data_IF_301612987296
#
_entry.id   IF_301612987296
#
_cell.length_a   1.000
_cell.length_b   1.000
_cell.length_c   1.000
_cell.angle_alpha   90.00
_cell.angle_beta   90.00
_cell.angle_gamma   90.00
#
_symmetry.space_group_name_H-M   'P 1'
#
loop_
_entity.id
_entity.type
_entity.pdbx_description
1 polymer ?
#
# COMPACT_ATOMS: atom_id res chain seq x y z
N UNK A 1 22.61 6.56 -39.58
CA UNK A 1 22.42 5.97 -38.16
C UNK A 1 23.55 5.91 -37.23
N UNK A 2 25.07 5.36 -38.28
CA UNK A 2 25.99 5.10 -37.34
C UNK A 2 26.68 6.02 -36.68
N UNK A 3 26.21 7.28 -37.09
CA UNK A 3 26.85 8.44 -36.84
C UNK A 3 26.07 9.13 -34.87
N UNK A 4 25.17 8.59 -34.69
CA UNK A 4 24.32 8.71 -34.07
C UNK A 4 24.51 8.13 -32.62
N UNK A 5 24.79 6.79 -33.40
CA UNK A 5 24.80 5.83 -32.68
C UNK A 5 26.62 5.17 -31.57
N UNK A 6 26.99 6.40 -31.84
CA UNK A 6 28.42 6.51 -32.09
C UNK A 6 28.45 7.35 -30.84
N UNK A 7 27.30 8.46 -31.17
CA UNK A 7 27.95 9.90 -30.61
C UNK A 7 26.93 9.61 -29.12
N UNK A 8 26.13 8.76 -29.28
CA UNK A 8 25.11 8.59 -27.77
C UNK A 8 26.27 7.17 -27.24
N UNK A 9 27.05 6.36 -27.76
CA UNK A 9 27.98 5.50 -27.02
C UNK A 9 28.77 6.93 -26.29
N UNK A 10 29.90 7.07 -27.13
CA UNK A 10 30.61 8.34 -26.20
C UNK A 10 30.33 8.96 -25.43
N UNK A 11 29.07 9.84 -25.39
CA UNK A 11 28.64 10.59 -24.72
C UNK A 11 27.92 9.38 -22.97
N UNK A 12 27.14 8.41 -23.38
CA UNK A 12 27.10 7.62 -21.83
C UNK A 12 27.94 7.37 -21.88
N UNK A 13 29.57 6.37 -21.90
CA UNK A 13 30.82 6.34 -21.32
C UNK A 13 31.37 7.57 -20.53
N UNK A 14 31.11 8.94 -21.49
CA UNK A 14 31.77 10.41 -20.57
C UNK A 14 30.66 10.57 -19.32
N UNK A 15 29.50 10.37 -18.93
CA UNK A 15 28.86 10.75 -18.34
C UNK A 15 28.41 9.29 -17.32
N UNK A 16 28.46 8.42 -17.29
CA UNK A 16 27.79 7.65 -16.99
C UNK A 16 27.45 7.16 -15.33
N UNK A 17 28.72 8.18 -14.43
CA UNK A 17 28.04 8.14 -12.93
C UNK A 17 27.14 9.32 -12.81
N UNK A 18 27.06 10.42 -13.93
CA UNK A 18 25.89 11.53 -13.64
C UNK A 18 24.67 10.96 -14.37
N UNK A 19 24.88 10.05 -15.27
CA UNK A 19 23.49 9.13 -15.63
C UNK A 19 23.14 8.58 -14.91
N UNK A 20 23.81 7.20 -13.82
CA UNK A 20 23.73 6.67 -12.66
C UNK A 20 22.46 7.42 -11.68
N UNK A 21 23.51 8.53 -11.33
CA UNK A 21 22.53 9.33 -10.33
C UNK A 21 21.18 9.78 -10.43
N UNK A 22 21.68 10.61 -11.72
CA UNK A 22 19.94 11.14 -12.19
C UNK A 22 19.16 9.84 -12.67
N UNK A 23 19.47 8.80 -12.67
CA UNK A 23 18.92 7.62 -13.02
C UNK A 23 17.76 7.52 -11.68
N UNK A 24 18.67 7.03 -10.30
CA UNK A 24 18.58 6.86 -9.27
C UNK A 24 17.52 7.97 -8.47
N UNK A 25 18.01 8.61 -9.02
CA UNK A 25 17.21 10.43 -8.10
C UNK A 25 16.15 10.72 -8.80
N UNK A 26 15.67 10.46 -10.26
CA UNK A 26 14.69 9.77 -10.44
C UNK A 26 13.53 8.82 -10.17
N UNK A 27 14.10 7.41 -10.52
CA UNK A 27 13.26 6.20 -9.73
C UNK A 27 13.09 6.90 -8.18
N UNK A 28 14.07 7.37 -7.61
CA UNK A 28 13.39 7.61 -6.53
C UNK A 28 12.40 8.78 -6.28
N UNK A 29 12.20 10.01 -6.72
CA UNK A 29 11.61 10.83 -6.92
C UNK A 29 10.07 10.40 -8.02
N UNK A 30 9.91 9.43 -8.54
CA UNK A 30 9.13 8.97 -9.14
C UNK A 30 7.89 8.27 -8.15
N UNK A 31 8.76 8.23 -7.26
CA UNK A 31 8.14 6.87 -5.95
C UNK A 31 7.61 7.66 -5.10
N UNK A 32 8.51 8.80 -4.69
CA UNK A 32 7.50 9.63 -3.89
C UNK A 32 6.77 10.70 -4.02
N UNK A 33 7.00 11.17 -5.35
CA UNK A 33 6.27 12.24 -5.74
C UNK A 33 4.53 12.01 -5.22
N UNK A 34 3.79 10.76 -5.24
CA UNK A 34 2.74 10.42 -4.61
C UNK A 34 2.19 11.28 -3.76
N UNK A 35 3.44 11.01 -2.56
CA UNK A 35 3.10 11.05 -1.27
C UNK A 35 3.64 12.77 -1.10
N UNK A 36 4.58 13.36 -1.77
CA UNK A 36 4.84 14.83 -1.97
C UNK A 36 3.83 15.41 -2.42
N UNK A 37 2.46 14.99 -2.92
CA UNK A 37 1.76 15.76 -3.58
C UNK A 37 0.27 15.32 -3.03
N UNK A 38 0.26 14.69 -2.13
CA UNK A 38 -1.03 13.80 -1.56
C UNK A 38 -2.30 14.57 -1.76
N UNK A 39 -2.31 15.65 -1.24
CA UNK A 39 -3.91 16.40 -1.54
C UNK A 39 -4.21 16.37 -2.77
N UNK A 40 -3.51 16.71 -3.91
CA UNK A 40 -4.54 16.92 -4.85
C UNK A 40 -4.84 15.49 -5.11
N UNK A 41 -3.73 14.52 -5.37
CA UNK A 41 -3.65 13.20 -6.12
C UNK A 41 -5.36 12.39 -5.14
N UNK A 42 -4.73 12.31 -3.84
CA UNK A 42 -5.76 11.66 -3.28
C UNK A 42 -7.38 11.76 -3.07
N UNK A 43 -7.40 13.47 -3.15
CA UNK A 43 -8.69 13.80 -3.19
C UNK A 43 -9.49 13.35 -4.68
N UNK A 44 -8.67 13.88 -5.77
CA UNK A 44 -8.98 13.45 -7.40
C UNK A 44 -9.42 11.82 -7.53
N UNK A 45 -8.55 11.24 -7.21
CA UNK A 45 -8.32 9.75 -7.12
C UNK A 45 -9.50 9.38 -5.90
N UNK A 46 -10.08 9.62 -4.82
CA UNK A 46 -10.58 8.92 -3.67
C UNK A 46 -11.82 9.79 -3.12
N UNK A 47 -12.00 10.92 -3.47
CA UNK A 47 -12.97 11.72 -2.45
C UNK A 47 -14.67 11.50 -2.86
N UNK A 48 -15.03 11.00 -1.91
CA UNK A 48 -16.44 10.88 -1.95
C UNK A 48 -17.41 11.83 -2.26
N UNK A 49 -18.10 11.74 -3.39
CA UNK A 49 -18.90 12.52 -4.14
C UNK A 49 -20.60 12.38 -4.47
N UNK A 50 -20.96 11.94 -3.25
CA UNK A 50 -22.42 11.85 -3.28
C UNK A 50 -23.17 12.91 -3.92
N UNK A 51 -24.26 12.87 -5.15
CA UNK A 51 -24.78 13.79 -5.75
C UNK A 51 -23.80 14.55 -6.63
N UNK A 52 -23.03 13.85 -6.60
CA UNK A 52 -22.32 15.22 -7.61
C UNK A 52 -21.57 16.21 -7.13
N UNK A 53 -21.51 16.38 -5.73
CA UNK A 53 -20.83 17.32 -4.71
C UNK A 53 -20.05 16.61 -3.82
N UNK A 54 -18.45 16.92 -3.32
CA UNK A 54 -17.79 16.61 -2.22
C UNK A 54 -18.42 16.43 -1.05
N UNK A 55 -18.03 14.96 -0.54
CA UNK A 55 -19.26 14.90 0.82
C UNK A 55 -17.91 15.95 2.16
N UNK A 56 -18.37 16.52 2.46
CA UNK A 56 -17.47 17.09 3.87
C UNK A 56 -17.33 15.90 4.88
N UNK A 57 -16.41 15.97 5.69
CA UNK A 57 -16.26 14.95 6.74
C UNK A 57 -16.72 15.38 8.19
N UNK A 58 -17.81 14.37 7.83
CA UNK A 58 -19.08 14.08 9.33
C UNK A 58 -18.02 14.57 10.83
N UNK A 59 -18.57 15.33 11.58
CA UNK A 59 -18.36 15.16 12.92
C UNK A 59 -18.00 14.24 13.71
N UNK A 60 -18.35 13.17 13.35
CA UNK A 60 -18.26 11.44 13.83
C UNK A 60 -17.00 11.52 13.45
N UNK A 61 -16.93 11.15 12.24
CA UNK A 61 -15.56 10.80 11.53
C UNK A 61 -14.49 11.47 12.00
N UNK A 62 -15.02 12.76 12.25
CA UNK A 62 -13.56 13.83 12.42
C UNK A 62 -13.49 13.65 14.11
N UNK A 63 -14.20 13.50 14.85
CA UNK A 63 -13.77 12.47 15.49
C UNK A 63 -13.23 11.76 16.40
N UNK A 64 -13.71 10.81 15.85
CA UNK A 64 -13.11 9.37 15.45
C UNK A 64 -11.79 9.77 15.45
N UNK A 65 -11.13 10.26 14.11
CA UNK A 65 -9.85 10.30 13.78
C UNK A 65 -9.15 10.74 15.05
N UNK A 66 -9.39 11.92 15.77
CA UNK A 66 -8.88 12.79 17.08
C UNK A 66 -9.05 11.98 18.25
N UNK A 67 -9.42 10.78 18.24
CA UNK A 67 -9.33 10.32 18.98
C UNK A 67 -8.13 9.17 18.94
N UNK A 68 -8.05 8.70 17.65
CA UNK A 68 -6.70 8.09 16.93
C UNK A 68 -5.77 9.01 17.37
N UNK A 69 -5.18 9.96 16.85
CA UNK A 69 -4.53 10.73 16.98
C UNK A 69 -3.85 11.16 18.44
N UNK A 70 -4.82 11.43 19.35
CA UNK A 70 -4.72 11.32 20.86
C UNK A 70 -3.87 10.27 21.67
N UNK A 71 -5.11 9.20 21.12
CA UNK A 71 -4.53 7.75 21.93
C UNK A 71 -3.01 7.14 21.56
N UNK A 72 -2.61 7.80 19.93
CA UNK A 72 -1.64 7.29 20.03
C UNK A 72 -0.33 8.33 19.94
N UNK A 73 -0.86 9.82 20.88
CA UNK A 73 -0.07 10.78 21.51
C UNK A 73 0.74 11.29 20.08
N UNK A 74 0.07 11.92 18.70
CA UNK A 74 0.82 12.16 17.97
C UNK A 74 0.99 13.81 18.33
N UNK A 75 2.38 14.36 18.49
CA UNK A 75 2.51 15.39 18.45
C UNK A 75 1.54 16.82 17.74
N UNK A 76 0.94 18.15 18.21
CA UNK A 76 0.36 18.94 17.34
C UNK A 76 0.87 19.62 16.24
N UNK A 77 2.72 19.40 16.50
CA UNK A 77 3.21 20.26 15.08
C UNK A 77 2.91 19.43 13.85
N UNK A 78 2.11 18.15 13.71
CA UNK A 78 1.89 17.20 12.82
C UNK A 78 0.67 17.62 11.84
N UNK A 79 0.82 17.62 11.14
CA UNK A 79 -0.33 18.17 9.88
C UNK A 79 -0.97 17.02 9.02
N UNK A 80 -2.33 16.65 9.70
CA UNK A 80 -3.28 15.80 8.93
C UNK A 80 -4.29 16.52 8.65
N UNK A 81 -4.76 16.01 6.90
CA UNK A 81 -5.83 16.92 6.46
C UNK A 81 -7.11 15.21 6.03
N UNK A 82 -8.16 14.79 7.19
CA UNK A 82 -8.84 13.50 7.09
C UNK A 82 -9.30 14.50 5.60
N UNK A 83 -10.28 13.70 4.99
CA UNK A 83 -11.31 13.57 3.95
C UNK A 83 -12.32 12.50 3.70
N UNK A 84 -13.46 12.19 3.24
CA UNK A 84 -14.46 11.20 3.11
C UNK A 84 -13.87 10.85 1.94
N UNK A 85 -13.91 9.03 2.22
CA UNK A 85 -13.61 8.32 0.87
C UNK A 85 -14.84 7.43 0.36
N UNK A 86 -14.65 7.18 -0.85
CA UNK A 86 -16.01 5.90 -1.69
C UNK A 86 -15.12 5.00 -1.04
N UNK A 87 -13.90 4.38 -1.31
CA UNK A 87 -13.41 3.64 -0.43
C UNK A 87 -14.07 2.27 0.57
N UNK A 88 -14.24 1.16 0.62
CA UNK A 88 -14.37 0.74 2.12
C UNK A 88 -13.27 0.49 3.29
N UNK A 89 -11.81 0.86 2.66
CA UNK A 89 -10.72 0.61 3.65
C UNK A 89 -10.28 2.27 3.62
N UNK A 90 -9.70 3.01 4.94
CA UNK A 90 -8.89 4.18 4.95
C UNK A 90 -7.74 4.09 3.66
N UNK A 91 -7.39 5.27 3.39
CA UNK A 91 -6.43 5.35 2.08
C UNK A 91 -5.74 6.47 2.76
N UNK A 92 -4.16 6.51 2.86
CA UNK A 92 -3.28 7.24 2.97
C UNK A 92 -2.30 8.07 2.23
N UNK A 93 -1.55 8.86 2.35
CA UNK A 93 0.19 9.56 1.82
C UNK A 93 0.26 10.59 2.38
N UNK A 94 1.59 11.48 2.42
CA UNK A 94 2.13 12.22 2.50
C UNK A 94 2.92 12.16 3.55
N UNK A 95 3.37 13.44 4.20
CA UNK A 95 3.97 13.21 5.53
C UNK A 95 4.20 14.27 6.59
N UNK A 96 3.62 13.77 7.78
CA UNK A 96 2.83 14.53 8.71
C UNK A 96 3.66 15.82 9.10
N UNK A 97 4.84 15.39 9.17
CA UNK A 97 6.26 16.28 9.23
C UNK A 97 6.62 17.70 8.28
N UNK A 98 5.91 17.24 7.45
CA UNK A 98 6.35 18.35 6.62
C UNK A 98 4.92 19.44 6.08
N UNK A 99 5.23 20.44 6.13
CA UNK A 99 4.51 21.55 5.30
C UNK A 99 2.92 21.19 4.90
N UNK A 100 3.56 20.13 3.88
CA UNK A 100 2.14 19.58 3.04
C UNK A 100 1.18 18.79 3.57
N UNK A 101 2.02 18.24 4.79
CA UNK A 101 0.81 17.50 5.53
C UNK A 101 0.43 16.34 4.66
N UNK A 102 0.01 15.57 5.77
CA UNK A 102 -0.59 13.84 5.38
C UNK A 102 -2.25 14.37 4.91
N UNK A 103 -2.50 13.43 4.40
CA UNK A 103 -4.37 12.94 3.79
C UNK A 103 -4.44 11.63 4.19
N UNK A 104 -5.13 11.84 4.71
CA UNK A 104 -6.15 10.64 5.30
C UNK A 104 -8.05 10.50 4.96
N UNK A 105 -8.17 9.68 4.00
CA UNK A 105 -9.09 9.29 3.43
C UNK A 105 -9.59 8.38 4.19
N UNK A 106 -11.20 8.53 4.81
CA UNK A 106 -12.05 8.26 6.20
C UNK A 106 -12.85 7.45 5.26
N UNK A 107 -13.47 6.47 5.24
CA UNK A 107 -14.55 5.36 4.61
C UNK A 107 -15.87 6.19 4.99
N UNK A 108 -16.90 6.51 3.93
CA UNK A 108 -18.23 6.45 4.42
C UNK A 108 -18.94 5.65 4.94
N UNK A 109 -19.00 4.66 4.63
CA UNK A 109 -19.15 3.42 5.35
C UNK A 109 -19.41 3.57 7.12
N UNK A 110 -17.94 4.05 7.71
CA UNK A 110 -18.10 4.39 8.96
C UNK A 110 -19.42 4.97 9.81
N UNK A 111 -19.63 5.61 9.48
CA UNK A 111 -20.74 6.00 9.85
C UNK A 111 -22.22 5.43 10.07
N UNK A 112 -22.03 4.39 9.87
CA UNK A 112 -23.11 2.79 9.85
C UNK A 112 -24.07 3.44 9.26
N UNK A 113 -24.05 4.59 8.20
CA UNK A 113 -25.43 5.25 7.31
C UNK A 113 -25.34 4.36 6.14
N UNK A 114 -26.26 4.98 4.91
CA UNK A 114 -26.42 4.45 4.48
C UNK A 114 -25.43 4.35 2.78
N UNK A 115 -24.21 4.41 2.68
CA UNK A 115 -23.88 3.66 1.82
C UNK A 115 -24.97 2.54 0.84
N UNK A 116 -25.32 1.72 1.91
CA UNK A 116 -26.71 0.98 0.96
C UNK A 116 -27.98 1.07 1.10
N UNK A 117 -28.13 2.59 1.54
CA UNK A 117 -29.54 2.73 1.25
C UNK A 117 -30.20 2.57 -0.43
N UNK A 118 -31.42 1.82 -0.42
CA UNK A 118 -31.74 1.26 -1.51
C UNK A 118 -32.04 2.10 -2.94
N UNK A 119 -32.09 3.41 -2.39
CA UNK A 119 -32.17 4.27 -3.37
C UNK A 119 -31.23 4.40 -4.49
N UNK A 120 -29.82 4.13 -4.25
CA UNK A 120 -28.83 4.19 -5.27
C UNK A 120 -28.06 2.88 -5.30
N UNK A 121 -28.21 1.90 -6.85
CA UNK A 121 -27.39 1.29 -6.47
C UNK A 121 -25.77 0.87 -6.70
N UNK A 122 -25.18 0.37 -5.73
CA UNK A 122 -23.83 0.30 -5.74
C UNK A 122 -23.17 -0.49 -6.96
N UNK A 123 -22.47 0.31 -7.27
CA UNK A 123 -21.94 -0.88 -8.68
C UNK A 123 -20.16 -1.03 -8.20
N UNK A 124 -20.16 -1.88 -8.00
CA UNK A 124 -19.09 -2.70 -7.76
C UNK A 124 -18.19 -3.59 -9.49
N UNK A 125 -17.43 -3.19 -9.64
CA UNK A 125 -16.51 -3.65 -10.91
C UNK A 125 -18.13 -3.74 -12.04
N UNK A 126 -18.79 -2.84 -12.22
CA UNK A 126 -19.76 -2.43 -13.57
C UNK A 126 -20.75 -3.38 -12.92
N UNK A 127 -21.13 -3.87 -11.97
CA UNK A 127 -22.23 -4.60 -11.50
C UNK A 127 -22.61 -4.03 -10.21
N UNK A 128 -24.32 -3.88 -10.90
CA UNK A 128 -24.88 -3.77 -9.18
C UNK A 128 -24.90 -4.72 -8.55
N UNK A 129 -24.42 -4.44 -6.95
CA UNK A 129 -24.82 -5.27 -5.93
C UNK A 129 -26.65 -5.46 -5.13
N UNK A 130 -26.81 -6.77 -5.44
CA UNK A 130 -27.84 -6.94 -4.63
C UNK A 130 -27.93 -7.31 -3.33
N UNK A 131 -28.34 -6.07 -2.46
CA UNK A 131 -28.42 -6.43 -1.01
C UNK A 131 -29.10 -7.29 -0.24
N UNK A 132 -29.85 -7.30 -1.09
CA UNK A 132 -30.88 -8.96 -0.66
C UNK A 132 -30.67 -10.06 -0.71
N UNK A 133 -29.15 -10.34 -1.68
CA UNK A 133 -28.57 -12.12 -1.89
C UNK A 133 -28.09 -12.23 -0.58
N UNK A 134 -28.02 -13.57 -0.39
CA UNK A 134 -27.28 -14.40 0.63
C UNK A 134 -25.35 -13.50 0.89
N UNK A 135 -24.85 -13.24 -0.26
CA UNK A 135 -23.92 -12.91 -0.90
C UNK A 135 -23.91 -11.05 -0.58
N UNK A 136 -24.48 -10.70 -0.68
CA UNK A 136 -25.03 -9.07 -0.15
C UNK A 136 -25.70 -8.69 1.12
N UNK A 137 -25.85 -9.40 1.37
CA UNK A 137 -26.23 -9.90 3.27
C UNK A 137 -24.98 -9.70 3.57
N UNK A 138 -23.87 -11.06 3.47
CA UNK A 138 -22.99 -10.91 4.03
C UNK A 138 -21.56 -9.80 3.62
N UNK A 139 -21.79 -9.00 2.22
CA UNK A 139 -20.38 -7.75 1.90
C UNK A 139 -21.29 -6.75 3.28
N UNK A 140 -22.86 -6.43 3.43
CA UNK A 140 -23.16 -5.57 4.31
C UNK A 140 -22.18 -5.61 5.71
N UNK A 141 -22.48 -6.73 6.00
CA UNK A 141 -22.06 -7.45 7.49
C UNK A 141 -20.54 -7.04 7.30
N UNK A 142 -20.20 -7.57 6.69
CA UNK A 142 -18.75 -7.05 6.42
C UNK A 142 -18.04 -5.67 6.84
N UNK A 143 -19.15 -4.68 6.31
CA UNK A 143 -18.49 -3.21 5.75
C UNK A 143 -19.01 -2.21 6.83
N UNK A 144 -19.68 -3.18 7.83
CA UNK A 144 -20.16 -2.44 9.73
C UNK A 144 -18.95 -2.65 10.01
N UNK A 145 -17.66 -1.65 10.53
CA UNK A 145 -17.10 -2.02 11.62
C UNK A 145 -17.07 -1.70 12.53
N UNK A 146 -17.00 -2.19 14.21
CA UNK A 146 -17.43 -1.74 15.32
C UNK A 146 -16.02 -0.74 15.19
N UNK A 147 -17.03 0.36 16.41
CA UNK A 147 -15.75 1.30 16.52
C UNK A 147 -13.84 1.22 16.84
N UNK A 148 -13.72 0.24 17.70
CA UNK A 148 -12.50 -0.10 17.88
C UNK A 148 -11.82 -0.81 16.62
N UNK A 149 -12.48 -1.63 15.70
CA UNK A 149 -11.99 -2.04 14.44
C UNK A 149 -11.74 -0.47 13.59
N UNK A 150 -12.89 0.55 13.26
CA UNK A 150 -12.42 1.35 12.94
C UNK A 150 -11.23 2.39 13.22
N UNK A 151 -10.82 2.08 14.69
CA UNK A 151 -9.91 3.21 15.15
C UNK A 151 -8.50 2.27 14.63
N UNK A 152 -8.86 1.02 14.72
CA UNK A 152 -7.47 0.03 14.31
C UNK A 152 -6.81 0.37 12.85
N UNK A 153 -8.13 0.75 12.23
CA UNK A 153 -7.69 0.41 10.58
C UNK A 153 -7.05 2.32 10.21
N UNK A 154 -7.62 3.32 10.89
CA UNK A 154 -7.28 4.74 11.39
C UNK A 154 -6.11 4.69 11.44
N UNK A 155 -5.66 4.06 13.10
CA UNK A 155 -4.01 4.54 13.45
C UNK A 155 -3.21 3.56 12.57
N UNK A 156 -3.72 2.47 12.07
CA UNK A 156 -2.51 1.81 11.08
C UNK A 156 -1.89 2.93 10.15
N UNK A 157 -3.04 3.72 9.62
CA UNK A 157 -2.34 4.54 8.32
C UNK A 157 -1.87 5.38 9.02
N UNK A 158 -2.22 6.14 10.28
CA UNK A 158 -1.29 6.95 10.74
C UNK A 158 -0.30 6.71 11.36
N UNK A 159 0.35 4.89 11.99
CA UNK A 159 1.74 4.54 12.43
C UNK A 159 2.26 4.52 10.74
N UNK A 160 1.77 4.59 9.40
CA UNK A 160 2.26 4.05 7.88
C UNK A 160 2.93 5.55 7.98
N UNK A 161 2.16 6.62 7.91
CA UNK A 161 2.52 7.93 8.05
C UNK A 161 3.78 8.57 8.54
N UNK A 162 3.83 8.16 10.15
CA UNK A 162 4.71 8.70 10.98
C UNK A 162 6.17 7.79 10.54
N UNK A 163 5.88 6.38 10.35
CA UNK A 163 7.68 5.78 10.38
C UNK A 163 8.12 6.01 9.06
N UNK A 164 7.56 6.84 8.16
CA UNK A 164 8.26 6.96 6.86
C UNK A 164 8.22 6.30 6.10
N UNK A 165 7.35 5.45 6.08
CA UNK A 165 7.53 3.70 5.08
C UNK A 165 7.47 4.06 3.90
N UNK A 166 6.71 4.72 3.19
CA UNK A 166 6.68 5.71 2.01
C UNK A 166 8.02 5.72 1.76
N UNK A 167 9.20 6.48 2.08
CA UNK A 167 10.12 6.84 2.37
C UNK A 167 11.56 5.59 1.91
N UNK A 168 10.92 4.79 2.75
CA UNK A 168 11.68 3.33 2.79
C UNK A 168 11.09 2.52 1.76
N UNK A 169 9.81 2.72 1.37
CA UNK A 169 9.53 1.85 -0.12
C UNK A 169 9.93 2.36 -0.58
N UNK A 170 10.55 3.68 -1.41
CA UNK A 170 11.08 4.57 -2.35
C UNK A 170 12.70 3.67 -2.30
N UNK A 171 13.36 3.39 -1.37
CA UNK A 171 14.88 3.13 -1.70
C UNK A 171 15.31 1.87 -2.70
N UNK A 172 14.32 0.56 -2.66
CA UNK A 172 14.95 -0.39 -3.54
C UNK A 172 14.95 -0.20 -4.76
N UNK A 173 14.26 0.40 -5.83
CA UNK A 173 14.78 0.57 -6.99
C UNK A 173 16.04 1.55 -6.97
N UNK A 174 16.13 2.54 -6.41
CA UNK A 174 18.03 3.52 -6.73
C UNK A 174 19.09 2.42 -6.10
N UNK A 175 18.43 1.62 -5.17
CA UNK A 175 19.60 0.64 -4.35
C UNK A 175 19.75 -0.35 -5.44
N UNK A 176 19.06 -1.24 -6.28
CA UNK A 176 19.07 -2.23 -6.81
C UNK A 176 19.86 -1.46 -8.06
N UNK A 177 19.59 -0.70 -8.49
CA UNK A 177 19.96 0.08 -10.09
C UNK A 177 21.76 0.17 -9.36
N UNK A 178 21.90 0.91 -8.71
CA UNK A 178 23.28 1.45 -8.22
C UNK A 178 23.90 -0.21 -8.08
N UNK A 179 23.45 -1.08 -7.15
CA UNK A 179 23.76 -2.12 -7.09
C UNK A 179 24.34 -3.36 -8.45
N UNK A 180 23.51 -3.24 -9.12
CA UNK A 180 23.54 -3.69 -10.23
C UNK A 180 24.53 -3.23 -11.31
N UNK A 181 24.75 -2.13 -11.00
CA UNK A 181 25.72 -0.88 -12.25
C UNK A 181 27.07 -1.28 -11.52
N UNK A 182 27.06 -1.47 -10.19
CA UNK A 182 28.29 -1.09 -9.40
C UNK A 182 28.88 -2.91 -9.62
N UNK A 183 28.11 -4.15 -9.37
CA UNK A 183 28.84 -5.49 -9.55
C UNK A 183 28.69 -5.96 -10.84
N UNK A 184 27.97 -5.06 -11.79
CA UNK A 184 28.21 -5.77 -13.10
C UNK A 184 29.68 -4.97 -13.57
N UNK A 185 30.19 -3.67 -13.75
CA UNK A 185 31.16 -3.34 -13.68
C UNK A 185 32.33 -4.17 -13.07
N UNK A 186 32.23 -4.37 -11.66
CA UNK A 186 33.03 -4.85 -11.13
C UNK A 186 33.50 -6.44 -11.97
N UNK A 187 32.81 -6.98 -11.71
CA UNK A 187 32.75 -8.71 -12.54
C UNK A 187 33.00 -8.44 -13.94
N UNK A 188 32.88 -7.38 -14.94
CA UNK A 188 33.26 -7.11 -16.27
C UNK A 188 34.93 -6.92 -16.21
N UNK A 189 35.37 -6.17 -15.24
CA UNK A 189 36.58 -5.68 -15.35
C UNK A 189 37.83 -7.04 -14.56
N UNK A 190 36.79 -8.08 -13.60
CA UNK A 190 37.43 -9.36 -13.37
C UNK A 190 37.59 -10.33 -13.84
N UNK A 191 36.49 -10.36 -14.90
CA UNK A 191 36.53 -11.26 -15.73
C UNK A 191 36.91 -10.60 -17.65
N UNK A 192 37.64 -10.00 -17.22
CA UNK A 192 38.46 -9.22 -18.46
C UNK A 192 37.59 -9.20 -19.64
N UNK A 193 36.07 -8.95 -19.62
CA UNK A 193 35.38 -8.55 -20.32
C UNK A 193 35.52 -7.36 -21.44
N UNK A 194 35.85 -6.52 -20.80
CA UNK A 194 36.03 -4.96 -21.94
C UNK A 194 36.85 -5.40 -22.83
N UNK A 195 37.89 -6.32 -23.02
CA UNK A 195 38.64 -6.77 -24.47
C UNK A 195 38.20 -7.71 -24.73
N UNK A 196 36.97 -8.07 -24.51
CA UNK A 196 36.04 -9.04 -25.18
C UNK A 196 34.94 -8.90 -26.22
N UNK A 197 34.38 -9.65 -27.38
CA UNK A 197 33.56 -9.44 -28.48
C UNK A 197 32.01 -8.26 -27.81
N UNK A 198 31.69 -7.41 -29.05
CA UNK A 198 30.93 -7.12 -28.14
C UNK A 198 29.46 -7.25 -27.24
N UNK A 199 29.15 -8.69 -28.74
CA UNK A 199 28.19 -9.53 -28.31
C UNK A 199 28.01 -10.16 -27.24
N UNK A 200 29.53 -10.70 -26.67
CA UNK A 200 29.69 -11.08 -24.92
C UNK A 200 29.09 -9.83 -24.27
N UNK A 201 29.62 -8.85 -24.07
CA UNK A 201 29.46 -7.52 -23.49
C UNK A 201 28.15 -7.42 -23.20
N UNK A 202 27.26 -7.11 -24.72
CA UNK A 202 25.71 -7.46 -24.59
C UNK A 202 24.76 -8.50 -23.69
N UNK A 203 25.38 -8.98 -24.04
CA UNK A 203 24.67 -10.47 -23.33
C UNK A 203 24.87 -10.40 -22.17
N UNK A 204 26.02 -10.38 -21.42
CA UNK A 204 26.45 -9.71 -19.79
C UNK A 204 25.48 -9.06 -19.22
N UNK A 205 25.42 -7.84 -19.88
CA UNK A 205 24.91 -6.54 -19.22
C UNK A 205 23.32 -7.08 -19.23
N UNK A 206 22.82 -7.62 -20.26
CA UNK A 206 21.37 -7.82 -20.33
C UNK A 206 21.16 -9.15 -19.02
N UNK A 207 22.06 -10.35 -19.05
CA UNK A 207 22.18 -11.10 -18.07
C UNK A 207 22.02 -9.98 -16.61
N UNK A 208 22.94 -9.22 -16.61
CA UNK A 208 22.93 -8.45 -15.33
C UNK A 208 21.55 -7.54 -15.10
N UNK A 209 21.01 -6.89 -15.87
CA UNK A 209 20.16 -6.23 -15.78
C UNK A 209 18.40 -7.15 -15.32
N UNK A 210 18.43 -8.65 -16.04
CA UNK A 210 17.30 -9.36 -15.91
C UNK A 210 17.64 -9.78 -13.85
N UNK A 211 19.06 -10.12 -13.23
CA UNK A 211 19.04 -10.29 -12.26
C UNK A 211 19.18 -9.38 -11.41
N UNK A 212 19.53 -7.94 -11.72
CA UNK A 212 18.69 -6.83 -10.85
C UNK A 212 17.40 -6.57 -11.20
N UNK A 213 16.81 -6.66 -12.06
CA UNK A 213 15.15 -6.64 -11.62
C UNK A 213 14.83 -7.08 -10.82
N UNK A 214 14.89 -9.03 -11.08
CA UNK A 214 14.85 -10.29 -9.38
C UNK A 214 14.96 -9.34 -8.80
N UNK A 215 16.34 -8.83 -8.21
CA UNK A 215 16.60 -8.51 -6.76
C UNK A 215 15.76 -7.32 -6.31
N UNK A 216 15.79 -6.49 -7.28
CA UNK A 216 14.70 -5.37 -7.14
C UNK A 216 13.07 -5.95 -6.27
N UNK A 217 12.67 -6.94 -7.25
CA UNK A 217 11.10 -7.22 -6.85
C UNK A 217 11.37 -8.10 -5.74
N UNK A 218 12.48 -8.70 -5.23
CA UNK A 218 12.13 -9.74 -3.90
C UNK A 218 12.48 -8.83 -2.62
N UNK A 219 13.71 -7.69 -3.21
CA UNK A 219 13.67 -6.61 -2.03
C UNK A 219 12.67 -5.65 -1.55
N UNK A 220 12.11 -5.19 -2.81
CA UNK A 220 10.58 -4.53 -2.60
C UNK A 220 9.33 -5.78 -2.38
N UNK A 221 9.22 -6.93 -2.44
CA UNK A 221 8.29 -7.29 -2.10
C UNK A 221 8.38 -8.10 -0.63
N UNK A 222 9.94 -8.40 -0.19
CA UNK A 222 10.22 -8.60 1.31
C UNK A 222 10.24 -6.98 2.29
N UNK A 223 10.60 -5.75 1.39
CA UNK A 223 10.30 -4.69 2.76
C UNK A 223 8.45 -4.63 2.61
N UNK A 224 7.81 -5.24 1.71
CA UNK A 224 6.31 -4.22 2.13
C UNK A 224 5.74 -5.70 2.56
N UNK A 225 6.14 -7.30 2.48
CA UNK A 225 5.91 -8.11 3.69
C UNK A 225 6.40 -7.73 4.88
N UNK A 226 7.49 -6.86 5.43
CA UNK A 226 8.04 -6.57 6.81
C UNK A 226 7.76 -5.52 7.29
N UNK A 227 7.22 -4.71 6.29
CA UNK A 227 6.57 -3.12 6.58
C UNK A 227 5.15 -3.63 7.27
N UNK A 228 4.09 -3.89 6.18
CA UNK A 228 2.69 -4.42 6.79
C UNK A 228 2.47 -5.68 8.25
N UNK A 229 3.50 -6.61 8.55
CA UNK A 229 3.17 -7.26 9.77
C UNK A 229 3.92 -6.22 10.79
N UNK A 230 4.61 -5.31 10.70
CA UNK A 230 5.12 -4.09 11.35
C UNK A 230 3.91 -3.20 11.67
N UNK A 231 3.39 -2.95 10.70
CA UNK A 231 2.35 -2.06 10.78
C UNK A 231 1.34 -2.72 11.68
N UNK A 232 1.22 -3.49 11.23
CA UNK A 232 -0.48 -4.28 11.91
C UNK A 232 0.40 -4.36 13.50
N UNK A 233 1.04 -5.16 13.77
CA UNK A 233 1.64 -5.99 15.00
C UNK A 233 1.82 -4.01 15.87
N UNK A 234 2.36 -3.12 15.38
CA UNK A 234 2.44 -1.69 16.13
C UNK A 234 1.15 -1.35 16.45
N UNK A 235 0.38 -1.11 15.58
CA UNK A 235 -0.66 -0.77 15.64
C UNK A 235 -1.44 -1.53 16.66
N UNK A 236 -1.97 -3.06 17.02
CA UNK A 236 -2.24 -4.21 17.73
C UNK A 236 -2.00 -3.95 18.92
N UNK A 237 -0.57 -3.78 19.37
CA UNK A 237 0.30 -3.39 20.19
C UNK A 237 -0.21 -1.74 20.98
N UNK A 238 -1.38 -1.40 20.54
CA UNK A 238 -0.87 0.04 21.85
C UNK A 238 -2.49 -0.23 22.06
N UNK A 239 -3.20 -0.97 22.43
CA UNK A 239 -4.09 -1.46 23.21
C UNK A 239 -4.80 -2.67 23.37
N UNK A 240 -5.31 -3.53 24.05
CA UNK A 240 -6.36 -4.58 23.87
C UNK A 240 -7.27 -4.21 23.10
N UNK A 241 -8.00 -3.20 23.06
CA UNK A 241 -9.32 -2.71 21.95
C UNK A 241 -8.09 -2.41 20.37
N UNK A 242 -7.21 -2.22 20.47
CA UNK A 242 -7.00 -2.03 19.23
C UNK A 242 -6.63 -3.24 18.73
N UNK A 243 -5.63 -4.34 19.48
CA UNK A 243 -5.69 -5.73 18.85
C UNK A 243 -7.14 -6.41 18.16
N UNK A 244 -7.99 -6.20 19.13
CA UNK A 244 -9.63 -7.14 19.21
C UNK A 244 -9.91 -6.25 17.86
N UNK A 245 -9.87 -5.10 17.97
CA UNK A 245 -10.60 -4.26 16.80
C UNK A 245 -9.99 -4.61 15.29
N UNK A 246 -8.26 -4.89 15.39
CA UNK A 246 -7.64 -5.47 14.39
C UNK A 246 -8.15 -6.83 13.66
N UNK A 247 -8.26 -7.61 14.88
CA UNK A 247 -8.74 -8.83 14.51
C UNK A 247 -10.41 -8.75 13.77
N UNK A 248 -11.27 -8.37 14.36
CA UNK A 248 -12.41 -8.19 13.79
C UNK A 248 -12.40 -7.50 12.28
N UNK A 249 -11.48 -6.17 11.50
CA UNK A 249 -11.18 -5.72 10.95
C UNK A 249 -10.77 -6.66 9.99
N UNK A 250 -9.93 -7.51 10.52
CA UNK A 250 -9.63 -8.83 8.89
C UNK A 250 -10.25 -9.66 8.85
N UNK A 251 -10.75 -10.41 9.73
CA UNK A 251 -12.04 -11.11 9.45
C UNK A 251 -12.96 -10.28 8.78
N UNK A 252 -13.53 -9.37 8.84
CA UNK A 252 -14.73 -8.84 8.39
C UNK A 252 -14.01 -8.19 6.79
N UNK A 253 -12.88 -8.25 6.67
CA UNK A 253 -12.23 -7.88 5.36
C UNK A 253 -12.75 -9.31 4.47
N UNK A 254 -11.82 -10.40 5.34
CA UNK A 254 -11.47 -11.23 4.28
C UNK A 254 -13.31 -12.01 4.22
N UNK A 255 -14.20 -11.39 4.92
CA UNK A 255 -15.88 -12.39 4.49
C UNK A 255 -16.32 -11.40 3.81
N UNK A 256 -15.70 -9.97 3.35
CA UNK A 256 -16.36 -9.23 2.23
C UNK A 256 -15.85 -9.16 1.20
N UNK A 257 -14.52 -9.83 1.19
CA UNK A 257 -13.52 -10.02 -0.21
C UNK A 257 -14.71 -11.64 -0.49
N UNK A 258 -14.66 -12.61 0.12
CA UNK A 258 -15.74 -13.94 -0.35
C UNK A 258 -16.76 -13.59 -0.31
N UNK A 259 -17.56 -12.61 0.24
CA UNK A 259 -18.67 -11.86 -0.58
C UNK A 259 -19.15 -11.16 -1.86
N UNK A 260 -17.53 -10.81 -1.75
CA UNK A 260 -17.00 -9.98 -3.83
C UNK A 260 -16.84 -11.08 -4.29
N UNK A 261 -16.40 -11.98 -4.59
CA UNK A 261 -15.94 -13.49 -4.79
C UNK A 261 -17.10 -14.04 -5.51
N UNK A 262 -18.21 -14.30 -4.66
CA UNK A 262 -19.24 -14.93 -4.86
C UNK A 262 -20.46 -13.70 -5.95
N UNK A 263 -20.15 -12.26 -5.32
CA UNK A 263 -21.20 -11.16 -5.85
C UNK A 263 -20.56 -11.03 -7.54
N UNK A 264 -19.64 -11.24 -8.00
CA UNK A 264 -18.69 -11.00 -9.06
C UNK A 264 -18.50 -11.89 -9.96
N UNK A 265 -19.22 -13.47 -9.48
CA UNK A 265 -18.91 -14.37 -10.62
C UNK A 265 -17.34 -15.10 -10.44
N UNK A 266 -17.19 -15.52 -11.90
CA UNK A 266 -15.99 -15.84 -12.65
C UNK A 266 -14.74 -14.27 -12.66
N UNK A 267 -15.25 -13.33 -12.57
CA UNK A 267 -14.55 -12.06 -12.26
C UNK A 267 -13.98 -11.78 -11.14
N UNK A 268 -14.58 -12.05 -10.05
CA UNK A 268 -14.35 -12.07 -8.78
C UNK A 268 -13.51 -13.24 -8.23
N UNK A 269 -13.68 -14.97 -9.24
CA UNK A 269 -12.78 -15.74 -8.84
C UNK A 269 -11.53 -15.20 -9.04
N UNK A 270 -11.26 -14.21 -10.03
CA UNK A 270 -10.00 -13.74 -10.85
C UNK A 270 -8.87 -12.57 -9.72
N UNK A 271 -10.19 -12.32 -8.71
CA UNK A 271 -9.81 -10.96 -7.51
C UNK A 271 -9.13 -11.92 -6.24
N UNK A 272 -10.39 -12.94 -6.05
CA UNK A 272 -10.19 -13.41 -4.43
C UNK A 272 -10.15 -14.56 -4.39
N UNK A 273 -9.59 -15.15 -3.08
CA UNK A 273 -8.87 -16.71 -3.21
C UNK A 273 -10.82 -17.09 -2.17
N UNK A 274 -10.98 -18.71 -2.03
CA UNK A 274 -12.20 -19.15 -1.48
C UNK A 274 -11.91 -18.42 -0.12
N UNK A 275 -10.77 -17.90 0.48
CA UNK A 275 -10.44 -17.53 1.66
C UNK A 275 -10.39 -16.17 2.41
N UNK A 276 -10.75 -15.65 1.04
CA UNK A 276 -10.99 -14.44 0.87
C UNK A 276 -9.57 -13.47 0.66
N UNK A 277 -8.87 -13.94 0.75
CA UNK A 277 -7.32 -13.67 -0.07
C UNK A 277 -7.32 -12.99 -1.13
N UNK A 278 -5.99 -11.61 -1.32
CA UNK A 278 -6.18 -11.27 -2.73
C UNK A 278 -5.75 -12.70 -3.80
N UNK A 279 -6.08 -13.00 -5.08
CA UNK A 279 -5.30 -13.32 -5.68
C UNK A 279 -3.94 -12.63 -6.64
N UNK A 280 -2.62 -13.30 -6.60
CA UNK A 280 -1.63 -12.85 -6.84
C UNK A 280 -2.19 -12.72 -8.74
N UNK A 281 -2.21 -11.24 -8.84
CA UNK A 281 -1.69 -10.91 -10.40
C UNK A 281 -0.72 -11.40 -11.62
N UNK A 282 0.43 -11.58 -10.57
CA UNK A 282 2.26 -11.92 -11.47
C UNK A 282 2.71 -13.53 -11.04
N UNK A 283 3.28 -13.90 -11.85
CA UNK A 283 3.10 -15.28 -11.91
C UNK A 283 4.43 -15.51 -11.06
N UNK A 284 5.19 -14.81 -10.52
CA UNK A 284 6.00 -15.11 -9.61
C UNK A 284 6.04 -14.24 -8.49
N UNK A 285 5.41 -13.38 -8.33
CA UNK A 285 5.45 -11.84 -7.03
C UNK A 285 4.03 -12.39 -6.29
N UNK A 286 3.73 -12.06 -5.04
CA UNK A 286 3.08 -11.75 -4.05
C UNK A 286 3.72 -10.96 -3.26
N UNK A 287 2.98 -9.29 -3.70
CA UNK A 287 3.13 -8.05 -3.78
C UNK A 287 2.98 -7.65 -2.28
N UNK A 288 2.11 -7.92 -1.37
CA UNK A 288 1.38 -7.93 -0.27
C UNK A 288 1.04 -9.44 0.58
N UNK A 289 1.14 -9.08 1.62
CA UNK A 289 0.95 -10.50 2.82
C UNK A 289 -0.66 -10.44 2.92
N UNK A 290 -0.42 -11.81 2.59
CA UNK A 290 -1.61 -12.49 2.55
C UNK A 290 -2.77 -11.87 3.93
N UNK A 291 -3.89 -11.48 3.58
CA UNK A 291 -4.83 -11.45 5.22
C UNK A 291 -5.21 -11.94 5.59
N UNK A 292 -5.42 -13.34 5.29
CA UNK A 292 -5.18 -14.25 7.00
C UNK A 292 -3.73 -14.30 7.96
N UNK A 293 -2.91 -13.93 7.38
CA UNK A 293 -1.32 -14.09 7.75
C UNK A 293 -1.53 -12.73 8.54
N UNK A 294 -2.25 -11.57 8.08
CA UNK A 294 -2.05 -10.33 8.67
C UNK A 294 -2.80 -10.48 10.21
N UNK A 295 -4.39 -11.20 9.97
CA UNK A 295 -5.24 -11.68 11.11
C UNK A 295 -4.48 -12.23 12.23
N UNK A 296 -4.30 -13.15 11.75
CA UNK A 296 -3.61 -14.49 12.74
C UNK A 296 -2.03 -13.80 12.93
N UNK A 297 -1.49 -12.61 12.56
CA UNK A 297 -0.33 -12.08 13.42
C UNK A 297 -0.99 -11.01 14.25
N UNK A 298 -1.95 -10.30 14.18
CA UNK A 298 -2.95 -9.21 14.98
C UNK A 298 -3.46 -10.65 16.09
N UNK A 299 -3.89 -11.37 15.94
CA UNK A 299 -4.71 -12.23 16.99
C UNK A 299 -3.77 -12.65 17.38
N UNK A 300 -2.29 -13.27 17.73
CA UNK A 300 -1.13 -13.38 18.40
C UNK A 300 -1.12 -12.23 19.69
N UNK A 301 -0.88 -10.83 18.82
CA UNK A 301 -0.63 -9.75 19.68
C UNK A 301 -1.79 -9.91 20.89
N UNK A 302 -3.31 -9.91 20.27
CA UNK A 302 -4.14 -9.48 21.14
C UNK A 302 -4.21 -10.69 21.99
N UNK A 303 -4.07 -11.84 21.66
CA UNK A 303 -3.84 -13.39 22.76
C UNK A 303 -2.77 -13.11 23.86
N UNK A 304 -1.57 -12.43 23.36
CA UNK A 304 -0.64 -12.09 24.58
C UNK A 304 -0.74 -11.10 25.46
N UNK A 305 -1.60 -10.48 24.79
CA UNK A 305 -2.15 -8.82 26.02
C UNK A 305 -3.03 -9.50 26.75
N UNK A 306 -4.39 -10.60 26.39
CA UNK A 306 -4.72 -10.81 27.28
C UNK A 306 -4.29 -11.69 28.47
N UNK A 307 -3.29 -12.22 27.82
CA UNK A 307 -2.74 -13.35 28.95
C UNK A 307 -2.19 -12.52 30.35
N UNK A 308 -1.27 -10.88 29.87
CA UNK A 308 -0.68 -10.37 30.40
C UNK A 308 -1.61 -9.28 31.50
N UNK A 309 -2.27 -9.64 31.21
CA UNK A 309 -3.26 -8.66 31.96
C UNK A 309 -4.42 -9.41 33.14
N UNK A 310 -3.64 -10.64 32.56
CA UNK A 310 -3.98 -11.24 34.16
C UNK A 310 -3.26 -11.85 35.33
N UNK A 311 -2.17 -11.51 35.19
CA UNK A 311 -1.07 -11.94 35.93
C UNK A 311 -0.64 -10.58 36.73
#
# INVERSE_FOLDING_TARGET
MAGFLWWATAFVQRHRTALLVGSCTSLFGAQISYHLLADPVLRWLYQYWPQGQPASLAPELQSLFQEVLQDMGIPSGHCYKPFTTFTFQPVSAGFPRLPAGAMVGIPANFLGGPVTSTNHPVVIHGQSVNWQSPAGVRLKEALLLTRDAQKFTLAREVVYLESSAAALQALPAPACLAGTWALTVGAKHALGLYGGPMHVRAAFNLVAAVVGFVAYAFSTDSLTHALEGWLDRRTASLSTAYAWGGVEFYEKLLSGNMALRSLLGSDGEKLYTPSGNVVPRHWFRIKHLPYTTRRDSVLQVWRVTLNSGRA
#
